data_IF_075387011096
#
_entry.id   IF_075387011096
#
_cell.length_a   1.000
_cell.length_b   1.000
_cell.length_c   1.000
_cell.angle_alpha   90.00
_cell.angle_beta   90.00
_cell.angle_gamma   90.00
#
_symmetry.space_group_name_H-M   'P 1'
#
loop_
_entity.id
_entity.type
_entity.pdbx_description
1 polymer ?
#
# COMPACT_ATOMS: atom_id res chain seq x y z
N UNK A 1 -10.14 -36.81 -6.81
CA UNK A 1 -10.34 -35.73 -5.48
C UNK A 1 -9.88 -34.59 -6.63
N UNK A 2 -10.73 -33.15 -5.86
CA UNK A 2 -10.48 -31.82 -6.16
C UNK A 2 -9.61 -31.19 -4.62
N UNK A 3 -8.78 -30.70 -5.39
CA UNK A 3 -8.23 -30.13 -3.96
C UNK A 3 -8.29 -28.74 -4.34
N UNK A 4 -8.05 -27.78 -3.48
CA UNK A 4 -8.38 -26.33 -3.48
C UNK A 4 -7.10 -25.72 -2.47
N UNK A 5 -6.08 -24.75 -3.09
CA UNK A 5 -5.15 -24.71 -1.92
C UNK A 5 -4.72 -23.30 -2.44
N UNK A 6 -4.58 -22.18 -1.17
CA UNK A 6 -3.53 -21.80 -1.40
C UNK A 6 -2.02 -21.38 -0.58
N UNK A 7 -1.15 -20.96 -1.51
CA UNK A 7 -0.13 -20.88 -1.38
C UNK A 7 1.25 -20.37 -0.55
N UNK A 8 0.49 -18.95 -1.34
CA UNK A 8 1.35 -17.94 -0.54
C UNK A 8 0.21 -16.98 0.75
N UNK A 9 -0.42 -17.92 1.27
CA UNK A 9 -1.35 -17.75 1.82
C UNK A 9 -2.26 -16.30 2.17
N UNK A 10 -2.87 -15.87 1.10
CA UNK A 10 -3.59 -14.47 1.09
C UNK A 10 -4.98 -14.75 1.25
N UNK A 11 -5.23 -16.20 0.50
CA UNK A 11 -6.27 -16.54 0.56
C UNK A 11 -6.92 -17.71 2.06
N UNK A 12 -7.59 -17.38 2.46
CA UNK A 12 -8.55 -18.66 3.58
C UNK A 12 -9.18 -18.80 2.65
N UNK A 13 -8.89 -20.62 2.78
CA UNK A 13 -9.96 -21.50 2.15
C UNK A 13 -10.58 -22.83 3.34
N UNK A 14 -11.90 -22.51 3.41
CA UNK A 14 -12.04 -23.28 4.58
C UNK A 14 -13.70 -23.95 4.30
N UNK A 15 -13.76 -25.38 4.58
CA UNK A 15 -15.28 -25.89 4.69
C UNK A 15 -15.10 -25.76 5.79
N UNK A 16 -16.85 -26.28 6.11
CA UNK A 16 -16.98 -26.78 8.11
C UNK A 16 -17.85 -28.50 8.05
N UNK A 17 -17.66 -29.09 8.90
CA UNK A 17 -18.47 -30.80 8.71
C UNK A 17 -19.63 -30.47 8.62
N UNK A 18 -20.35 -29.68 8.96
CA UNK A 18 -21.51 -29.88 8.58
C UNK A 18 -22.39 -29.03 7.85
N UNK A 19 -21.52 -28.91 6.58
CA UNK A 19 -22.04 -27.50 5.07
C UNK A 19 -21.28 -28.77 3.87
N UNK A 20 -21.78 -27.88 2.55
CA UNK A 20 -21.17 -28.64 1.57
C UNK A 20 -20.43 -27.05 1.02
N UNK A 21 -20.51 -25.89 2.14
CA UNK A 21 -20.16 -24.64 1.12
C UNK A 21 -19.01 -24.24 1.03
N UNK A 22 -18.23 -24.01 0.46
CA UNK A 22 -16.30 -23.76 0.44
C UNK A 22 -16.43 -22.35 0.34
N UNK A 23 -15.68 -21.63 1.77
CA UNK A 23 -16.03 -20.23 2.03
C UNK A 23 -14.14 -19.62 1.68
N UNK A 24 -14.20 -18.74 0.53
CA UNK A 24 -13.22 -17.85 0.29
C UNK A 24 -13.20 -16.40 1.27
N UNK A 25 -12.27 -16.42 2.01
CA UNK A 25 -11.77 -14.95 2.17
C UNK A 25 -9.76 -14.96 2.14
N UNK A 26 -10.22 -13.11 2.39
CA UNK A 26 -8.77 -12.35 2.19
C UNK A 26 -8.66 -13.18 3.76
N UNK A 27 -7.03 -13.29 3.90
CA UNK A 27 -6.20 -12.85 5.35
C UNK A 27 -6.12 -11.65 5.26
N UNK A 28 -6.19 -10.98 6.71
CA UNK A 28 -6.09 -9.89 7.39
C UNK A 28 -4.66 -9.42 7.08
N UNK A 29 -3.85 -9.95 7.04
CA UNK A 29 -2.43 -9.92 6.48
C UNK A 29 -2.37 -10.63 4.82
N UNK A 30 -2.21 -9.59 4.21
CA UNK A 30 -1.44 -10.09 2.55
C UNK A 30 -0.64 -9.87 2.13
N UNK A 31 -0.06 -10.36 1.46
CA UNK A 31 1.54 -9.92 1.01
C UNK A 31 1.11 -10.22 -0.46
N UNK A 32 1.60 -8.84 -1.19
CA UNK A 32 1.73 -8.18 -2.61
C UNK A 32 2.70 -7.30 -2.65
N UNK A 33 3.24 -7.44 -3.64
CA UNK A 33 4.36 -6.51 -4.16
C UNK A 33 4.24 -5.02 -4.94
N UNK A 34 3.07 -5.24 -4.79
CA UNK A 34 2.29 -3.51 -5.02
C UNK A 34 0.51 -3.75 -4.89
N UNK A 35 0.08 -2.03 -4.31
CA UNK A 35 -1.14 -2.00 -4.42
C UNK A 35 -1.43 -1.04 -5.24
N UNK A 36 -2.42 -0.89 -6.52
CA UNK A 36 -2.88 0.33 -6.78
C UNK A 36 -4.45 0.57 -6.73
N UNK A 37 -4.74 1.63 -6.22
CA UNK A 37 -6.15 2.46 -5.93
C UNK A 37 -6.49 3.79 -6.31
N UNK A 38 -6.92 3.66 -7.44
CA UNK A 38 -7.13 5.12 -8.59
C UNK A 38 -5.19 5.66 -9.02
N UNK A 39 -5.05 6.78 -8.58
CA UNK A 39 -4.05 7.33 -8.91
C UNK A 39 -2.84 6.92 -7.44
N UNK A 40 -3.41 6.19 -6.26
CA UNK A 40 -2.29 5.71 -5.43
C UNK A 40 -1.75 4.60 -5.76
N UNK A 41 -0.39 4.47 -5.66
CA UNK A 41 0.29 3.35 -5.54
C UNK A 41 1.00 2.97 -4.13
N UNK A 42 1.18 2.08 -3.80
CA UNK A 42 1.80 1.76 -3.08
C UNK A 42 2.79 0.39 -3.46
N UNK A 43 3.95 0.50 -3.02
CA UNK A 43 4.96 -0.73 -3.84
C UNK A 43 6.36 -0.51 -2.69
N UNK A 44 7.05 -1.10 -3.25
CA UNK A 44 8.90 -1.03 -2.39
C UNK A 44 9.22 0.10 -2.56
N UNK A 45 8.97 0.92 -3.63
CA UNK A 45 9.16 2.53 -3.60
C UNK A 45 8.35 3.39 -2.52
N UNK A 46 7.71 2.85 -2.02
CA UNK A 46 7.06 3.82 -0.71
C UNK A 46 5.64 3.67 -1.48
N UNK A 47 4.81 4.98 -1.16
CA UNK A 47 3.96 5.64 -1.68
C UNK A 47 3.58 6.45 -2.80
N UNK A 48 3.03 6.45 -3.69
CA UNK A 48 2.67 7.93 -5.05
C UNK A 48 1.45 8.06 -4.87
N UNK A 49 1.33 9.17 -4.90
CA UNK A 49 -0.49 9.95 -5.29
C UNK A 49 -0.11 10.76 -6.44
N UNK A 50 -0.70 10.25 -7.30
CA UNK A 50 -0.57 10.52 -8.94
C UNK A 50 1.05 10.97 -9.50
N UNK A 51 0.96 12.11 -10.16
CA UNK A 51 2.28 12.70 -10.42
C UNK A 51 3.36 13.36 -9.58
N UNK A 52 2.68 13.74 -8.44
CA UNK A 52 3.42 14.75 -7.75
C UNK A 52 3.49 14.69 -6.07
N UNK A 53 3.22 13.67 -5.41
CA UNK A 53 3.21 13.29 -4.13
C UNK A 53 3.94 12.05 -3.83
N UNK A 54 5.21 11.84 -3.62
CA UNK A 54 5.95 10.70 -3.29
C UNK A 54 6.51 11.22 -1.94
N UNK A 55 5.89 9.54 -1.31
CA UNK A 55 6.81 8.70 0.27
C UNK A 55 7.64 7.77 -0.05
N UNK A 56 8.64 8.23 0.32
CA UNK A 56 10.02 7.21 -0.43
C UNK A 56 10.83 7.08 0.64
N UNK A 57 11.91 6.13 0.32
CA UNK A 57 12.87 6.30 1.27
C UNK A 57 13.61 6.65 1.91
N UNK A 58 13.49 8.41 1.27
CA UNK A 58 14.32 9.33 1.52
C UNK A 58 13.30 10.63 2.57
N UNK A 59 11.93 10.24 2.49
CA UNK A 59 10.84 11.08 2.85
C UNK A 59 9.77 11.21 2.55
N UNK A 60 9.40 12.74 2.25
CA UNK A 60 7.81 13.14 1.76
C UNK A 60 8.67 13.76 0.63
N UNK A 61 8.16 13.87 -0.39
CA UNK A 61 8.07 14.88 -1.27
C UNK A 61 7.26 15.13 -2.58
N UNK A 62 6.67 17.03 -2.58
CA UNK A 62 5.90 17.42 -3.64
C UNK A 62 6.39 17.77 -4.76
N UNK A 63 6.50 17.44 -6.01
CA UNK A 63 6.75 18.01 -6.99
C UNK A 63 6.57 19.42 -7.16
N UNK A 64 7.65 20.11 -7.39
CA UNK A 64 7.47 21.83 -7.01
C UNK A 64 6.74 22.26 -6.23
N UNK A 65 7.04 21.23 -4.99
CA UNK A 65 6.62 21.70 -3.48
C UNK A 65 7.50 21.87 -2.66
N UNK A 66 7.02 21.62 -1.22
CA UNK A 66 7.32 21.15 -0.03
C UNK A 66 7.54 19.89 0.05
N UNK A 67 9.38 19.73 0.87
CA UNK A 67 9.49 18.72 0.97
C UNK A 67 10.16 18.52 2.54
N UNK A 68 9.98 17.15 2.90
CA UNK A 68 10.20 16.90 4.46
C UNK A 68 11.20 15.64 4.03
N UNK A 69 13.01 15.37 4.41
CA UNK A 69 13.59 14.59 3.80
C UNK A 69 14.88 14.25 4.95
N UNK A 70 15.59 13.07 5.30
CA UNK A 70 16.61 13.16 5.95
C UNK A 70 17.38 14.25 5.79
N UNK A 71 17.74 15.40 4.96
CA UNK A 71 18.29 16.25 4.98
C UNK A 71 17.49 17.53 6.16
N UNK A 72 16.72 17.31 6.53
CA UNK A 72 15.66 18.56 6.58
C UNK A 72 14.12 18.62 5.91
N UNK A 73 13.66 19.65 6.24
CA UNK A 73 12.55 20.44 5.86
C UNK A 73 12.75 21.51 4.67
N UNK A 74 12.22 21.43 3.58
CA UNK A 74 12.29 22.20 2.31
C UNK A 74 10.72 22.96 1.90
N UNK A 75 10.61 24.27 2.36
CA UNK A 75 9.21 24.79 2.43
C UNK A 75 9.10 25.14 0.52
N UNK A 76 9.87 24.71 0.05
CA UNK A 76 9.66 24.95 -1.70
C UNK A 76 8.79 26.36 -2.23
N UNK A 77 10.02 26.86 -1.87
CA UNK A 77 9.44 28.53 -1.56
C UNK A 77 8.17 29.28 -1.38
N UNK A 78 7.41 28.33 -0.70
CA UNK A 78 6.09 29.09 0.16
C UNK A 78 6.25 29.47 1.42
N UNK A 79 5.32 30.02 1.88
CA UNK A 79 5.35 30.75 3.39
C UNK A 79 4.96 29.78 4.17
N UNK A 80 5.56 29.37 5.53
CA UNK A 80 5.38 29.16 6.16
C UNK A 80 4.13 29.69 6.91
N UNK A 81 3.01 29.56 7.32
CA UNK A 81 2.32 29.75 8.27
C UNK A 81 1.84 29.28 9.38
N UNK A 82 1.39 29.77 10.49
CA UNK A 82 1.03 29.21 12.04
C UNK A 82 2.24 28.57 12.56
N UNK A 83 3.40 29.12 12.67
CA UNK A 83 4.05 29.08 13.02
C UNK A 83 3.99 28.92 15.47
#
# INVERSE_FOLDING_TARGET
AVDLKNTDGNLTISKSDDSNDVVFNLSKDFKVDGMTSGTTVVNNDGVKVGSDVALGTTGLTITNGPAVTASGIDAGSKVISHV
#
